data_IF_761927443260
#
_entry.id   IF_761927443260
#
_cell.length_a   1.000
_cell.length_b   1.000
_cell.length_c   1.000
_cell.angle_alpha   90.00
_cell.angle_beta   90.00
_cell.angle_gamma   90.00
#
_symmetry.space_group_name_H-M   'P 1'
#
loop_
_entity.id
_entity.type
_entity.pdbx_description
1 polymer ?
#
# COMPACT_ATOMS: atom_id res chain seq x y z
N UNK A 1 -0.03 69.24 11.50
CA UNK A 1 1.00 67.77 11.08
C UNK A 1 0.80 67.10 12.12
N UNK A 2 0.16 66.81 13.42
CA UNK A 2 0.11 65.88 14.27
C UNK A 2 -1.39 64.92 13.54
N UNK A 3 -2.55 65.56 13.39
CA UNK A 3 -3.70 64.76 12.42
C UNK A 3 -3.15 63.98 11.36
N UNK A 4 -1.67 63.82 10.49
CA UNK A 4 -1.90 63.44 9.67
C UNK A 4 -0.89 61.64 9.93
N UNK A 5 0.15 61.97 10.81
CA UNK A 5 0.50 60.91 11.55
C UNK A 5 -0.52 60.12 12.09
N UNK A 6 -1.57 60.12 12.74
CA UNK A 6 -2.55 59.28 13.71
C UNK A 6 -3.12 58.59 12.39
N UNK A 7 -3.54 59.15 11.20
CA UNK A 7 -4.35 58.67 10.22
C UNK A 7 -3.66 57.45 9.61
N UNK A 8 -2.07 57.77 9.10
CA UNK A 8 -1.00 56.75 8.30
C UNK A 8 -1.07 55.73 9.53
N UNK A 9 -0.56 55.85 11.20
CA UNK A 9 -0.63 54.67 11.73
C UNK A 9 -1.91 53.72 11.53
N UNK A 10 -3.04 54.56 12.02
CA UNK A 10 -4.22 53.64 11.62
C UNK A 10 -4.40 52.96 10.86
N UNK A 11 -3.89 53.23 9.67
CA UNK A 11 -3.63 52.58 8.31
C UNK A 11 -2.82 51.46 7.97
N UNK A 12 -1.98 51.39 8.65
CA UNK A 12 -0.97 50.71 8.79
C UNK A 12 -1.41 49.40 9.58
N UNK A 13 -1.72 49.67 10.77
CA UNK A 13 -2.61 49.14 11.55
C UNK A 13 -3.26 48.27 11.15
N UNK A 14 -4.47 48.47 10.12
CA UNK A 14 -5.94 48.12 9.83
C UNK A 14 -4.83 46.68 8.47
N UNK A 15 -3.91 47.04 7.80
CA UNK A 15 -3.28 46.12 6.62
C UNK A 15 -2.21 45.39 7.31
N UNK A 16 -1.48 45.90 8.53
CA UNK A 16 -1.20 44.73 9.13
C UNK A 16 -1.89 43.63 9.83
N UNK A 17 -3.53 43.62 10.31
CA UNK A 17 -4.20 42.55 10.66
C UNK A 17 -4.79 42.01 9.70
N UNK A 18 -4.81 42.49 8.54
CA UNK A 18 -5.89 41.90 7.16
C UNK A 18 -4.77 40.66 7.12
N UNK A 19 -3.50 41.63 6.82
CA UNK A 19 -2.65 40.34 6.06
C UNK A 19 -2.22 39.11 7.08
N UNK A 20 -2.19 39.31 8.35
CA UNK A 20 -1.98 38.53 9.80
C UNK A 20 -3.23 37.27 9.93
N UNK A 21 -4.25 38.20 9.57
CA UNK A 21 -5.53 37.40 9.54
C UNK A 21 -5.75 36.66 8.30
N UNK A 22 -5.37 37.15 7.30
CA UNK A 22 -5.41 36.14 5.85
C UNK A 22 -4.41 34.98 5.81
N UNK A 23 -3.00 35.03 6.25
CA UNK A 23 -2.24 34.10 6.39
C UNK A 23 -2.77 33.04 7.32
N UNK A 24 -3.31 33.04 8.70
CA UNK A 24 -3.41 32.43 9.85
C UNK A 24 -4.93 31.30 9.31
N UNK A 25 -5.90 32.01 8.50
CA UNK A 25 -6.65 31.67 7.61
C UNK A 25 -6.52 30.41 6.90
N UNK A 26 -5.42 31.07 5.58
CA UNK A 26 -4.55 29.86 5.08
C UNK A 26 -3.69 28.31 5.45
N UNK A 27 -3.08 28.77 6.63
CA UNK A 27 -2.65 27.73 7.46
C UNK A 27 -3.57 26.60 8.23
N UNK A 28 -5.41 27.46 8.81
CA UNK A 28 -5.76 26.59 9.10
C UNK A 28 -6.54 25.61 8.12
N UNK A 29 -6.29 26.77 6.87
CA UNK A 29 -7.34 25.68 5.45
C UNK A 29 -6.56 24.13 4.99
N UNK A 30 -4.93 24.38 5.12
CA UNK A 30 -4.03 23.67 4.60
C UNK A 30 -4.24 22.41 6.05
N UNK A 31 -4.19 22.62 7.41
CA UNK A 31 -4.02 21.61 8.17
C UNK A 31 -5.51 20.82 7.82
N UNK A 32 -6.88 21.17 7.78
CA UNK A 32 -8.15 20.96 7.62
C UNK A 32 -7.95 20.15 6.29
N UNK A 33 -7.19 20.28 5.43
CA UNK A 33 -7.23 19.53 3.96
C UNK A 33 -6.49 18.68 4.37
N UNK A 34 -5.37 18.66 5.07
CA UNK A 34 -4.07 17.58 5.35
C UNK A 34 -5.04 16.44 6.33
N UNK A 35 -6.06 16.78 6.95
CA UNK A 35 -6.80 16.33 8.01
C UNK A 35 -7.63 15.35 6.99
N UNK A 36 -8.07 16.03 6.30
CA UNK A 36 -9.19 15.44 5.61
C UNK A 36 -9.01 14.23 4.34
N UNK A 37 -7.31 14.64 3.93
CA UNK A 37 -7.27 13.77 2.85
C UNK A 37 -6.43 12.42 3.54
N UNK A 38 -5.85 12.95 4.91
CA UNK A 38 -5.56 11.50 6.10
C UNK A 38 -6.33 10.75 6.29
N UNK A 39 -7.43 11.30 6.60
CA UNK A 39 -8.70 10.50 7.18
C UNK A 39 -9.43 9.51 5.92
N UNK A 40 -9.37 9.93 4.94
CA UNK A 40 -9.95 9.73 3.35
C UNK A 40 -8.77 8.63 3.34
N UNK A 41 -7.41 8.83 3.43
CA UNK A 41 -6.41 7.63 3.15
C UNK A 41 -6.37 6.64 4.19
N UNK A 42 -7.04 7.10 5.36
CA UNK A 42 -7.30 6.14 6.44
C UNK A 42 -8.48 5.29 6.11
N UNK A 43 -9.56 5.72 6.29
CA UNK A 43 -10.49 5.73 5.58
C UNK A 43 -10.92 4.21 4.76
N UNK A 44 -9.95 4.61 3.30
CA UNK A 44 -9.55 4.04 2.26
C UNK A 44 -8.45 2.52 2.90
N UNK A 45 -7.62 2.88 3.43
CA UNK A 45 -6.95 1.51 4.13
C UNK A 45 -7.55 0.72 5.06
N UNK A 46 -9.22 0.92 5.52
CA UNK A 46 -9.51 0.67 6.64
C UNK A 46 -10.84 -0.43 5.56
N UNK A 47 -10.94 0.01 4.20
CA UNK A 47 -11.46 -0.68 3.52
C UNK A 47 -11.12 -1.39 2.73
N UNK A 48 -9.47 -1.51 2.65
CA UNK A 48 -8.75 -2.74 2.06
C UNK A 48 -8.48 -3.79 3.09
N UNK A 49 -8.18 -3.22 4.08
CA UNK A 49 -8.40 -3.95 5.25
C UNK A 49 -9.47 -4.70 5.55
N UNK A 50 -10.79 -4.22 5.38
CA UNK A 50 -11.73 -5.48 5.71
C UNK A 50 -12.06 -6.40 4.52
N UNK A 51 -11.58 -5.91 3.23
CA UNK A 51 -11.63 -7.36 2.40
C UNK A 51 -10.34 -8.40 2.56
N UNK A 52 -9.94 -8.50 3.82
CA UNK A 52 -9.48 -10.01 3.99
C UNK A 52 -10.93 -10.95 4.03
N UNK A 53 -10.98 -10.56 2.99
CA UNK A 53 -12.15 -12.24 2.56
C UNK A 53 -11.79 -13.20 3.50
N UNK A 54 -13.21 -13.74 3.85
CA UNK A 54 -13.11 -14.67 4.83
C UNK A 54 -13.18 -15.47 3.23
N UNK A 55 -11.88 -15.85 2.02
CA UNK A 55 -12.29 -17.08 1.72
C UNK A 55 -11.47 -18.23 2.52
N UNK A 56 -12.80 -19.01 2.61
CA UNK A 56 -12.95 -20.18 3.34
C UNK A 56 -12.04 -21.11 2.16
N UNK A 57 -10.16 -20.80 2.18
CA UNK A 57 -9.88 -21.81 0.96
C UNK A 57 -10.10 -23.89 1.95
N UNK A 58 -9.35 -24.00 0.84
CA UNK A 58 -9.95 -25.98 1.92
C UNK A 58 -8.45 -26.05 1.72
N UNK A 59 -8.21 -27.03 3.14
CA UNK A 59 -6.79 -27.19 3.55
C UNK A 59 -6.11 -28.11 2.33
N UNK A 60 -4.96 -27.87 2.11
CA UNK A 60 -4.08 -28.71 1.45
C UNK A 60 -3.07 -28.00 0.82
N UNK A 61 -2.18 -28.32 -0.22
CA UNK A 61 -1.30 -28.04 -0.80
C UNK A 61 -1.52 -27.65 -2.32
N UNK A 62 -1.11 -26.05 -2.55
CA UNK A 62 -1.70 -26.30 -4.02
C UNK A 62 -0.32 -25.26 -4.72
N UNK A 63 -0.35 -25.56 -5.63
CA UNK A 63 0.55 -25.38 -6.73
C UNK A 63 0.38 -23.79 -7.54
N UNK A 64 0.77 -23.00 -8.16
CA UNK A 64 0.92 -22.06 -8.98
C UNK A 64 1.86 -21.80 -9.87
N UNK A 65 2.03 -21.17 -10.98
CA UNK A 65 2.88 -20.73 -11.81
C UNK A 65 2.75 -19.67 -12.65
N UNK A 66 3.39 -18.58 -13.14
CA UNK A 66 3.79 -17.36 -13.58
C UNK A 66 4.77 -16.93 -14.05
N UNK A 67 4.63 -15.97 -14.97
CA UNK A 67 5.85 -15.44 -15.99
C UNK A 67 6.51 -14.43 -14.48
N UNK A 68 7.85 -14.31 -14.31
CA UNK A 68 8.45 -13.30 -13.64
C UNK A 68 9.30 -12.47 -14.88
N UNK A 69 10.80 -12.26 -14.23
CA UNK A 69 11.76 -11.36 -14.96
C UNK A 69 12.56 -12.23 -15.46
N UNK A 70 12.98 -13.20 -15.30
CA UNK A 70 13.55 -13.98 -16.19
C UNK A 70 13.29 -15.51 -16.70
N UNK A 71 11.68 -15.93 -15.76
CA UNK A 71 11.17 -17.37 -16.43
C UNK A 71 10.04 -17.32 -15.77
N UNK A 72 9.82 -18.56 -15.85
CA UNK A 72 8.33 -18.87 -15.15
C UNK A 72 8.92 -19.13 -13.30
N UNK A 73 8.48 -18.47 -12.79
CA UNK A 73 8.47 -18.49 -11.07
C UNK A 73 7.20 -19.90 -10.64
N UNK A 74 7.33 -20.94 -10.08
CA UNK A 74 6.28 -21.89 -9.58
C UNK A 74 6.51 -22.02 -7.78
N UNK A 75 5.42 -21.75 -6.89
CA UNK A 75 5.13 -21.54 -5.98
C UNK A 75 4.46 -22.50 -5.54
N UNK A 76 4.31 -22.84 -4.72
CA UNK A 76 3.74 -23.88 -3.28
C UNK A 76 3.09 -23.03 -2.06
N UNK A 77 2.10 -23.07 -2.28
CA UNK A 77 0.77 -22.89 -1.05
C UNK A 77 0.73 -23.46 -0.13
N UNK A 78 0.63 -23.63 0.97
CA UNK A 78 0.27 -24.38 1.88
C UNK A 78 -0.79 -23.81 3.01
N UNK A 79 -2.21 -24.59 2.87
CA UNK A 79 -3.24 -23.90 3.39
C UNK A 79 -3.99 -24.68 4.86
N UNK A 80 -3.62 -24.07 5.90
CA UNK A 80 -3.75 -25.21 7.08
C UNK A 80 -5.09 -24.22 8.00
N UNK A 81 -6.13 -25.12 8.45
CA UNK A 81 -7.52 -24.53 8.98
C UNK A 81 -7.55 -23.21 8.28
N UNK A 82 -7.91 -23.15 6.80
CA UNK A 82 -8.84 -22.38 5.96
C UNK A 82 -7.66 -20.82 5.54
N UNK A 83 -7.01 -21.14 5.91
CA UNK A 83 -5.85 -19.56 6.18
C UNK A 83 -4.24 -19.93 5.36
N UNK A 84 -3.80 -19.66 4.73
CA UNK A 84 -2.55 -19.28 4.19
C UNK A 84 -1.17 -19.83 5.18
N UNK A 85 -1.12 -20.66 5.42
CA UNK A 85 0.13 -21.33 6.25
C UNK A 85 1.43 -21.01 6.24
N UNK A 86 1.86 -20.70 4.42
CA UNK A 86 3.21 -20.78 4.22
C UNK A 86 3.27 -21.01 2.72
N UNK A 87 4.29 -20.04 1.86
CA UNK A 87 4.16 -20.26 0.81
C UNK A 87 5.57 -20.06 0.14
N UNK A 88 6.16 -20.77 -0.62
CA UNK A 88 7.55 -21.61 -0.98
C UNK A 88 7.69 -21.33 -2.46
N UNK A 89 8.91 -20.92 -2.63
CA UNK A 89 9.14 -20.73 -4.26
C UNK A 89 10.33 -22.08 -4.49
N UNK A 90 9.23 -22.98 -5.34
CA UNK A 90 9.51 -24.23 -5.53
C UNK A 90 10.38 -24.48 -6.98
N UNK A 91 9.94 -23.48 -7.58
CA UNK A 91 11.02 -23.39 -8.92
C UNK A 91 11.07 -21.59 -9.48
N UNK A 92 12.50 -21.60 -10.10
CA UNK A 92 13.26 -20.02 -10.67
C UNK A 92 13.90 -20.64 -11.23
N UNK A 93 14.09 -21.42 -12.24
CA UNK A 93 15.23 -21.76 -12.91
C UNK A 93 15.70 -20.38 -13.85
N UNK A 94 15.50 -19.50 -14.03
CA UNK A 94 15.98 -18.53 -14.84
C UNK A 94 15.65 -17.09 -14.29
N UNK A 95 14.88 -17.32 -12.74
CA UNK A 95 15.13 -16.00 -12.26
C UNK A 95 16.84 -15.45 -11.85
N UNK A 96 17.45 -14.12 -11.72
CA UNK A 96 18.41 -13.93 -11.52
C UNK A 96 18.10 -13.71 -10.34
N UNK A 97 19.23 -14.26 -9.12
CA UNK A 97 19.40 -14.69 -7.83
C UNK A 97 18.86 -13.35 -6.97
N UNK A 98 19.60 -12.36 -7.03
CA UNK A 98 19.33 -10.79 -6.20
C UNK A 98 18.13 -10.82 -6.66
N UNK A 99 17.47 -10.53 -7.66
CA UNK A 99 16.39 -9.95 -7.66
C UNK A 99 15.30 -11.46 -7.19
N UNK A 100 15.59 -12.21 -7.04
CA UNK A 100 14.53 -13.55 -6.48
C UNK A 100 14.69 -13.49 -5.10
N UNK A 101 15.69 -13.45 -4.83
CA UNK A 101 15.80 -13.25 -3.32
C UNK A 101 15.15 -11.77 -2.81
N UNK A 102 15.16 -10.77 -3.07
CA UNK A 102 14.52 -9.21 -2.78
C UNK A 102 12.75 -10.11 -3.10
N UNK A 103 12.53 -10.15 -4.27
CA UNK A 103 11.37 -10.45 -4.69
C UNK A 103 10.25 -11.28 -3.52
N UNK A 104 10.93 -12.01 -2.82
CA UNK A 104 10.51 -13.18 -2.18
C UNK A 104 10.10 -12.74 -0.69
N UNK A 105 10.47 -11.25 -0.74
CA UNK A 105 9.87 -10.20 0.67
C UNK A 105 8.44 -9.97 0.79
N UNK A 106 7.96 -9.78 -0.80
CA UNK A 106 6.50 -10.22 -1.02
C UNK A 106 5.72 -11.34 -0.07
N UNK A 107 6.34 -12.75 0.11
CA UNK A 107 5.83 -14.11 0.43
C UNK A 107 4.87 -13.91 2.62
N UNK A 108 5.84 -12.93 3.06
CA UNK A 108 5.07 -12.62 4.49
C UNK A 108 3.90 -11.34 4.47
N UNK A 109 3.92 -11.07 3.25
CA UNK A 109 3.01 -9.81 3.12
C UNK A 109 1.50 -10.31 2.60
N UNK A 110 1.73 -11.51 1.47
CA UNK A 110 0.76 -12.42 1.19
C UNK A 110 -0.01 -13.29 2.35
N UNK A 111 1.01 -13.82 3.46
CA UNK A 111 0.52 -14.54 4.23
C UNK A 111 -0.23 -13.46 5.60
N UNK A 112 0.37 -12.46 5.87
CA UNK A 112 -0.12 -11.44 6.95
C UNK A 112 -1.38 -10.86 5.94
N UNK A 113 -1.81 -10.87 4.72
CA UNK A 113 -2.77 -10.31 4.32
C UNK A 113 -3.83 -11.58 3.85
N UNK A 114 -3.60 -12.56 3.88
CA UNK A 114 -4.11 -13.73 3.48
C UNK A 114 -4.97 -13.79 2.25
N UNK A 115 -4.52 -13.23 1.46
CA UNK A 115 -4.53 -13.19 -0.31
C UNK A 115 -3.51 -12.42 -1.18
N UNK A 116 -3.05 -12.77 -2.08
CA UNK A 116 -2.29 -12.39 -3.07
C UNK A 116 -2.26 -10.77 -3.33
N UNK A 117 -3.34 -10.50 -2.92
CA UNK A 117 -3.55 -8.73 -3.59
C UNK A 117 -2.59 -8.17 -2.55
N UNK A 118 -1.33 -8.08 -2.96
CA UNK A 118 -0.27 -7.36 -2.63
C UNK A 118 0.35 -6.63 -3.35
N UNK A 119 1.28 -5.10 -2.28
CA UNK A 119 1.89 -4.50 -3.46
C UNK A 119 3.17 -5.03 -3.53
N UNK A 120 3.81 -4.93 -4.44
CA UNK A 120 4.66 -5.44 -5.50
C UNK A 120 6.39 -5.14 -4.81
N UNK A 121 7.60 -5.93 -4.54
CA UNK A 121 8.61 -5.52 -4.18
C UNK A 121 9.43 -4.43 -4.44
N UNK A 122 9.87 -3.18 -4.60
CA UNK A 122 10.31 -2.13 -5.57
C UNK A 122 11.75 -2.85 -5.40
N UNK A 123 12.40 -2.82 -6.64
CA UNK A 123 13.11 -3.35 -7.22
C UNK A 123 13.31 -4.60 -7.99
N UNK A 124 12.12 -5.24 -7.32
CA UNK A 124 12.34 -6.35 -7.79
C UNK A 124 10.62 -6.74 -8.51
N UNK A 125 10.34 -5.67 -9.12
CA UNK A 125 8.73 -5.90 -9.39
C UNK A 125 8.25 -6.82 -10.23
N UNK A 126 9.04 -7.39 -11.02
CA UNK A 126 8.14 -8.55 -11.98
C UNK A 126 9.15 -9.77 -11.60
N UNK A 127 9.82 -10.03 -10.23
CA UNK A 127 9.81 -11.01 -9.81
C UNK A 127 8.79 -11.50 -9.09
N UNK A 128 8.41 -10.53 -8.34
CA UNK A 128 7.29 -10.25 -7.02
C UNK A 128 5.82 -10.03 -7.67
N UNK A 129 5.76 -9.80 -8.87
CA UNK A 129 4.72 -9.94 -9.97
C UNK A 129 4.43 -11.54 -10.01
N UNK A 130 5.69 -11.85 -10.68
CA UNK A 130 5.93 -13.47 -10.65
C UNK A 130 5.39 -14.33 -9.43
N UNK A 131 5.75 -13.78 -8.20
CA UNK A 131 5.49 -15.09 -7.10
C UNK A 131 3.94 -14.57 -6.55
N UNK A 132 3.23 -13.31 -6.93
CA UNK A 132 2.15 -12.87 -6.67
C UNK A 132 1.42 -13.50 -7.55
N UNK A 133 1.34 -13.44 -8.17
CA UNK A 133 -0.11 -14.54 -9.89
C UNK A 133 0.50 -15.62 -9.33
N UNK A 134 1.43 -16.31 -9.50
CA UNK A 134 1.94 -18.17 -9.19
C UNK A 134 0.65 -18.11 -7.92
N UNK A 135 1.07 -17.22 -6.37
CA UNK A 135 0.45 -17.23 -5.49
C UNK A 135 -1.27 -17.16 -5.57
N UNK A 136 -1.48 -16.31 -6.45
CA UNK A 136 -3.25 -16.56 -6.56
C UNK A 136 -3.31 -17.52 -7.83
N UNK A 137 -2.83 -17.57 -8.96
CA UNK A 137 -3.57 -19.02 -9.42
C UNK A 137 -3.29 -20.18 -8.12
N UNK A 138 -2.57 -20.13 -7.30
CA UNK A 138 -2.66 -21.75 -6.29
C UNK A 138 -3.83 -21.34 -5.56
N UNK A 139 -4.47 -20.38 -5.28
CA UNK A 139 -5.35 -19.92 -4.07
C UNK A 139 -6.57 -19.62 -4.41
N UNK A 140 -6.46 -19.69 -6.32
CA UNK A 140 -8.17 -19.83 -6.72
C UNK A 140 -8.24 -21.34 -6.54
N UNK A 141 -6.97 -22.09 -7.20
CA UNK A 141 -7.58 -23.83 -6.68
C UNK A 141 -7.47 -24.47 -5.36
N UNK A 142 -7.69 -23.59 -4.32
CA UNK A 142 -7.66 -23.88 -3.23
C UNK A 142 -9.41 -23.47 -2.37
N UNK A 143 -9.97 -22.35 -3.45
CA UNK A 143 -11.41 -21.45 -2.89
C UNK A 143 -12.18 -22.91 -3.35
N UNK A 144 -13.15 -22.93 -2.34
CA UNK A 144 -14.18 -23.81 -1.85
C UNK A 144 -15.57 -23.25 -3.07
#
# INVERSE_FOLDING_TARGET
>A
MREFGVRLVSMLAIVGIRLGYNSVLDARAKEDEIARLSAQVAGNRRSDSENGGSTNYKDGTYTGEADGFGGTIQVEVKIEKSKIAEINVISAEKEDGAYLSMAKDIIPQIIDAQNADVDTISGATFSSTGIKNASEQALEKAVK
#
